data_IF_776059558125
#
_entry.id   IF_776059558125
#
_cell.length_a   1.000
_cell.length_b   1.000
_cell.length_c   1.000
_cell.angle_alpha   90.00
_cell.angle_beta   90.00
_cell.angle_gamma   90.00
#
_symmetry.space_group_name_H-M   'P 1'
#
loop_
_entity.id
_entity.type
_entity.pdbx_description
1 polymer ?
#
# COMPACT_ATOMS: atom_id res chain seq x y z
N UNK A 1 -17.74 26.19 -2.74
CA UNK A 1 -17.70 24.73 -3.19
C UNK A 1 -16.47 24.51 -2.70
N UNK A 2 -16.01 23.62 -1.69
CA UNK A 2 -14.70 23.26 -1.06
C UNK A 2 -14.41 22.04 -1.38
N UNK A 3 -12.86 21.49 -2.03
CA UNK A 3 -12.34 21.02 -2.80
C UNK A 3 -12.16 19.54 -1.97
N UNK A 4 -12.56 19.87 -0.79
CA UNK A 4 -12.69 18.56 0.41
C UNK A 4 -14.57 17.68 -0.25
N UNK A 5 -15.51 18.50 -0.35
CA UNK A 5 -16.45 17.76 -1.02
C UNK A 5 -16.64 17.55 -2.72
N UNK A 6 -15.59 17.78 -3.27
CA UNK A 6 -14.91 17.06 -3.86
C UNK A 6 -14.34 15.89 -4.21
N UNK A 7 -13.69 15.73 -3.56
CA UNK A 7 -12.26 14.57 -3.13
C UNK A 7 -13.79 13.88 -2.46
N UNK A 8 -14.66 13.69 -1.34
CA UNK A 8 -15.60 13.09 -1.23
C UNK A 8 -16.71 12.69 -2.20
N UNK A 9 -17.06 13.11 -3.09
CA UNK A 9 -17.87 12.85 -4.22
C UNK A 9 -17.36 11.47 -5.39
N UNK A 10 -15.79 11.75 -5.21
CA UNK A 10 -15.04 10.63 -6.01
C UNK A 10 -14.20 9.12 -5.51
N UNK A 11 -14.83 9.14 -4.12
CA UNK A 11 -14.77 8.13 -3.15
C UNK A 11 -13.60 7.91 -3.12
N UNK A 12 -12.22 9.20 -3.38
CA UNK A 12 -11.01 8.73 -2.85
C UNK A 12 -10.51 8.18 -1.65
N UNK A 13 -11.26 8.66 -0.56
CA UNK A 13 -11.32 8.44 0.75
C UNK A 13 -11.40 6.57 0.62
N UNK A 14 -12.14 6.17 0.02
CA UNK A 14 -12.54 4.74 -0.34
C UNK A 14 -11.79 3.68 -0.71
N UNK A 15 -11.15 4.43 -1.88
CA UNK A 15 -9.65 4.19 -2.91
C UNK A 15 -8.52 4.17 -1.45
N UNK A 16 -8.26 5.16 -1.17
CA UNK A 16 -6.86 5.44 -0.22
C UNK A 16 -7.33 4.32 1.21
N UNK A 17 -8.33 3.90 1.67
CA UNK A 17 -8.57 2.55 2.64
C UNK A 17 -8.20 1.10 1.91
N UNK A 18 -8.99 0.89 1.07
CA UNK A 18 -8.64 -0.01 0.57
C UNK A 18 -7.53 -0.64 -0.04
N UNK A 19 -6.68 0.62 -0.83
CA UNK A 19 -5.49 0.38 -0.51
C UNK A 19 -4.98 0.17 0.60
N UNK A 20 -4.49 0.70 1.34
CA UNK A 20 -3.83 0.92 2.70
C UNK A 20 -4.30 -0.41 2.90
N UNK A 21 -5.34 -1.43 3.18
CA UNK A 21 -5.60 -2.32 3.64
C UNK A 21 -5.12 -3.49 2.83
N UNK A 22 -5.09 -3.01 1.31
CA UNK A 22 -4.31 -4.13 0.24
C UNK A 22 -2.60 -4.25 0.13
N UNK A 23 -2.32 -2.81 0.64
CA UNK A 23 -0.47 -2.85 0.84
C UNK A 23 0.04 -3.60 1.97
N UNK A 24 -1.03 -3.30 2.92
CA UNK A 24 -0.45 -3.84 4.15
C UNK A 24 -0.64 -5.39 4.35
N UNK A 25 -1.35 -6.29 3.67
CA UNK A 25 -1.53 -7.39 3.50
C UNK A 25 -0.81 -7.72 2.72
N UNK A 26 -0.52 -7.62 1.87
CA UNK A 26 0.49 -7.59 0.90
C UNK A 26 2.02 -7.90 1.78
N UNK A 27 2.17 -6.55 2.58
CA UNK A 27 3.47 -6.25 3.06
C UNK A 27 3.64 -7.58 4.25
N UNK A 28 2.33 -7.92 4.92
CA UNK A 28 2.70 -9.00 5.57
C UNK A 28 2.58 -10.14 5.31
N UNK A 29 1.98 -10.32 4.37
CA UNK A 29 2.19 -11.88 3.67
C UNK A 29 3.67 -11.82 3.14
N UNK A 30 4.07 -11.04 2.98
CA UNK A 30 5.64 -11.25 1.98
C UNK A 30 6.88 -11.39 2.94
N UNK A 31 6.17 -10.59 4.43
CA UNK A 31 6.73 -10.41 5.61
C UNK A 31 7.16 -12.13 6.18
N UNK A 32 6.33 -12.81 5.91
CA UNK A 32 6.12 -13.95 6.21
C UNK A 32 6.54 -15.34 5.48
N UNK A 33 6.76 -14.65 4.14
CA UNK A 33 7.23 -15.89 3.24
C UNK A 33 8.76 -15.11 2.76
N UNK A 34 9.39 -13.84 2.83
CA UNK A 34 10.76 -13.62 2.98
C UNK A 34 11.73 -14.37 4.18
N UNK A 35 10.76 -14.29 5.43
CA UNK A 35 11.35 -15.26 6.56
C UNK A 35 11.61 -16.43 6.29
N UNK A 36 10.45 -17.06 5.97
CA UNK A 36 10.47 -18.24 5.92
C UNK A 36 11.17 -18.84 4.82
N UNK A 37 11.67 -17.80 3.93
CA UNK A 37 13.07 -18.22 2.82
C UNK A 37 14.25 -17.73 3.02
N UNK A 38 14.31 -17.16 4.50
CA UNK A 38 15.63 -16.36 5.04
C UNK A 38 16.04 -15.64 4.08
N UNK A 39 15.27 -14.76 4.09
CA UNK A 39 15.63 -13.59 2.52
C UNK A 39 16.29 -12.50 3.51
N UNK A 40 17.65 -11.73 2.60
CA UNK A 40 18.01 -10.63 3.41
C UNK A 40 17.85 -9.79 3.59
N UNK A 41 17.12 -8.83 4.54
CA UNK A 41 16.71 -7.59 5.22
C UNK A 41 16.52 -6.30 4.02
N UNK A 42 17.20 -6.02 2.96
CA UNK A 42 17.09 -5.27 1.79
C UNK A 42 16.06 -5.53 1.08
N UNK A 43 15.23 -6.80 0.44
CA UNK A 43 14.23 -8.00 -0.07
C UNK A 43 13.10 -6.81 0.60
N UNK A 44 12.98 -6.95 1.62
CA UNK A 44 11.73 -6.10 2.83
C UNK A 44 11.61 -5.08 2.05
N UNK A 45 12.75 -4.19 2.49
CA UNK A 45 12.47 -2.61 1.92
C UNK A 45 12.43 -2.19 0.77
N UNK A 46 12.62 -2.75 0.24
CA UNK A 46 12.68 -2.75 -1.87
C UNK A 46 11.44 -3.28 -2.30
N UNK A 47 10.80 -4.03 -1.56
CA UNK A 47 9.02 -4.70 -1.47
C UNK A 47 8.13 -3.43 -0.59
N UNK A 48 8.37 -2.85 0.46
CA UNK A 48 8.29 -1.86 1.05
C UNK A 48 7.92 -0.24 0.02
N UNK A 49 9.20 -0.18 -0.50
CA UNK A 49 9.46 0.67 -1.65
C UNK A 49 8.18 0.77 -2.77
N UNK A 50 8.34 -0.04 -3.47
CA UNK A 50 7.29 -0.26 -4.45
C UNK A 50 5.84 -0.16 -4.15
N UNK A 51 5.48 -0.72 -3.29
CA UNK A 51 4.19 -0.69 -2.14
C UNK A 51 3.91 0.71 -2.35
N UNK A 52 4.53 1.29 -1.84
CA UNK A 52 4.59 2.67 -1.52
C UNK A 52 4.32 3.84 -3.11
N UNK A 53 5.19 3.55 -3.97
CA UNK A 53 5.11 3.63 -5.28
C UNK A 53 3.49 3.12 -5.93
N UNK A 54 3.09 2.38 -5.61
CA UNK A 54 1.83 1.49 -6.37
C UNK A 54 0.68 2.70 -5.65
N UNK A 55 0.92 2.69 -4.21
CA UNK A 55 0.25 3.75 -3.40
C UNK A 55 -0.25 5.30 -4.28
N UNK A 56 0.86 5.70 -4.75
CA UNK A 56 0.60 7.34 -5.42
C UNK A 56 -0.06 6.82 -6.35
N UNK A 57 0.20 5.84 -7.32
CA UNK A 57 -0.06 5.37 -8.70
C UNK A 57 -2.15 5.21 -8.74
N UNK A 58 -2.13 4.83 -7.57
CA UNK A 58 -3.61 4.84 -7.30
C UNK A 58 -4.85 5.91 -6.45
N UNK A 59 -3.64 6.43 -6.19
CA UNK A 59 -4.88 7.57 -5.52
C UNK A 59 -4.67 9.07 -6.54
#
# INVERSE_FOLDING_TARGET
MSFFDELKRRNVFRVGFAYAVVGWLVVQVADLALESFGAPGWVMKTLIFFVLIGFVLSL
#
